data_IF_447487071565
#
_entry.id   IF_447487071565
#
_cell.length_a   1.000
_cell.length_b   1.000
_cell.length_c   1.000
_cell.angle_alpha   90.00
_cell.angle_beta   90.00
_cell.angle_gamma   90.00
#
_symmetry.space_group_name_H-M   'P 1'
#
loop_
_entity.id
_entity.type
_entity.pdbx_description
1 polymer ?
#
# COMPACT_ATOMS: atom_id res chain seq x y z
N UNK A 1 0.93 25.06 8.69
CA UNK A 1 1.64 24.08 9.60
C UNK A 1 2.17 22.73 9.05
N UNK A 2 0.89 22.27 9.14
CA UNK A 2 0.85 20.75 9.05
C UNK A 2 1.47 19.74 7.37
N UNK A 3 1.67 20.82 6.53
CA UNK A 3 1.73 19.88 5.44
C UNK A 3 3.51 20.31 5.63
N UNK A 4 4.07 21.24 5.81
CA UNK A 4 5.72 21.24 6.15
C UNK A 4 6.04 20.43 7.12
N UNK A 5 5.53 20.19 8.26
CA UNK A 5 5.60 19.26 8.97
C UNK A 5 5.46 17.54 8.41
N UNK A 6 4.55 17.39 7.28
CA UNK A 6 4.95 16.28 6.74
C UNK A 6 5.41 16.29 5.62
N UNK A 7 6.04 17.15 4.79
CA UNK A 7 7.00 17.14 3.96
C UNK A 7 8.66 17.03 4.44
N UNK A 8 8.62 17.35 6.03
CA UNK A 8 9.65 17.09 6.55
C UNK A 8 10.07 15.78 6.80
N UNK A 9 9.22 15.10 7.46
CA UNK A 9 8.61 13.44 8.28
C UNK A 9 9.50 12.74 7.03
N UNK A 10 8.53 12.73 5.77
CA UNK A 10 8.75 11.94 4.01
C UNK A 10 10.12 12.57 4.54
N UNK A 11 11.08 13.90 3.58
CA UNK A 11 12.34 13.71 3.55
C UNK A 11 13.20 13.15 4.56
N UNK A 12 13.11 13.19 5.83
CA UNK A 12 13.69 12.32 6.87
C UNK A 12 13.64 10.87 6.99
N UNK A 13 12.68 10.63 6.72
CA UNK A 13 12.85 9.11 6.12
C UNK A 13 13.39 8.54 4.81
N UNK A 14 12.99 9.51 4.06
CA UNK A 14 13.90 9.34 2.72
C UNK A 14 15.44 9.02 3.09
N UNK A 15 16.01 9.62 3.78
CA UNK A 15 17.66 9.70 4.55
C UNK A 15 17.58 8.17 5.18
N UNK A 16 17.18 7.31 5.39
CA UNK A 16 16.81 6.10 6.66
C UNK A 16 16.65 5.07 5.63
N UNK A 17 15.70 5.28 4.27
CA UNK A 17 15.86 4.16 3.51
C UNK A 17 16.86 3.70 2.82
N UNK A 18 16.90 2.70 2.65
CA UNK A 18 17.98 2.13 1.30
C UNK A 18 17.78 2.24 -0.38
N UNK A 19 18.65 2.64 -0.66
CA UNK A 19 18.16 2.55 -2.71
C UNK A 19 17.17 2.35 -3.08
N UNK A 20 17.17 0.60 -2.41
CA UNK A 20 16.00 -0.04 -3.01
C UNK A 20 14.78 0.51 -2.78
N UNK A 21 14.71 0.70 -1.70
CA UNK A 21 13.06 1.22 -0.94
C UNK A 21 12.90 2.24 -1.30
N UNK A 22 13.91 3.79 -1.38
CA UNK A 22 13.46 4.44 -2.08
C UNK A 22 13.38 4.57 -3.86
N UNK A 23 13.66 3.66 -4.02
CA UNK A 23 13.41 3.12 -5.96
C UNK A 23 12.06 3.12 -6.13
N UNK A 24 11.48 1.80 -5.11
CA UNK A 24 9.88 1.38 -4.93
C UNK A 24 9.16 2.48 -4.66
N UNK A 25 9.47 3.33 -3.61
CA UNK A 25 8.44 4.51 -3.09
C UNK A 25 8.19 5.77 -4.54
N UNK A 26 9.25 5.88 -4.86
CA UNK A 26 9.62 6.80 -6.56
C UNK A 26 8.48 6.66 -7.12
N UNK A 27 8.64 4.98 -7.58
CA UNK A 27 7.90 4.44 -8.50
C UNK A 27 6.11 4.46 -8.32
N UNK A 28 6.39 4.49 -6.78
CA UNK A 28 5.10 4.42 -5.99
C UNK A 28 4.39 5.55 -6.55
N UNK A 29 4.65 6.42 -5.92
CA UNK A 29 4.29 8.04 -6.15
C UNK A 29 4.30 8.63 -7.53
N UNK A 30 5.08 8.29 -8.38
CA UNK A 30 4.43 8.41 -9.94
C UNK A 30 3.53 7.74 -10.08
N UNK A 31 3.34 6.47 -10.39
CA UNK A 31 2.24 6.05 -10.31
C UNK A 31 0.97 6.47 -9.93
N UNK A 32 1.02 6.69 -8.84
CA UNK A 32 -0.24 7.79 -7.68
C UNK A 32 -0.23 8.81 -8.53
N UNK A 33 0.62 9.71 -9.20
CA UNK A 33 0.43 11.11 -9.66
C UNK A 33 -0.15 10.49 -11.28
N UNK A 34 0.44 9.71 -11.67
CA UNK A 34 -0.20 9.44 -13.46
C UNK A 34 -1.97 8.95 -13.28
N UNK A 35 -1.91 8.34 -11.99
CA UNK A 35 -3.25 7.51 -11.91
C UNK A 35 -4.41 8.90 -11.71
N UNK A 36 -3.72 9.48 -10.95
CA UNK A 36 -5.05 10.75 -10.61
C UNK A 36 -5.12 11.81 -11.65
N UNK A 37 -4.02 12.00 -12.31
CA UNK A 37 -3.55 13.10 -13.73
C UNK A 37 -4.62 12.22 -14.61
N UNK A 38 -4.05 11.23 -15.22
CA UNK A 38 -5.11 10.64 -16.43
C UNK A 38 -6.15 10.80 -16.44
N UNK A 39 -7.17 10.36 -14.97
CA UNK A 39 -8.66 9.95 -15.55
C UNK A 39 -9.02 11.44 -15.20
N UNK A 40 -8.50 12.19 -14.65
CA UNK A 40 -9.05 13.83 -14.03
C UNK A 40 -8.50 14.54 -15.31
N UNK A 41 -7.39 14.72 -16.25
CA UNK A 41 -7.33 14.87 -17.72
C UNK A 41 -8.58 14.33 -18.47
N UNK A 42 -8.70 13.26 -18.69
CA UNK A 42 -8.94 12.78 -19.61
C UNK A 42 -11.22 12.62 -19.54
N UNK A 43 -11.49 12.97 -18.67
CA UNK A 43 -12.33 12.55 -18.07
C UNK A 43 -13.25 13.84 -17.64
N UNK A 44 -12.38 14.57 -16.70
CA UNK A 44 -12.93 15.28 -15.78
C UNK A 44 -13.01 16.77 -16.33
N UNK A 45 -11.45 17.00 -16.94
CA UNK A 45 -11.52 18.28 -17.49
C UNK A 45 -12.49 18.44 -18.60
N UNK A 46 -12.84 17.62 -20.19
CA UNK A 46 -13.80 17.18 -20.83
C UNK A 46 -14.85 17.25 -20.39
N UNK A 47 -15.87 17.04 -19.87
CA UNK A 47 -16.86 16.89 -19.29
C UNK A 47 -17.12 18.46 -18.02
N UNK A 48 -16.37 18.36 -17.44
CA UNK A 48 -16.69 20.09 -17.23
C UNK A 48 -16.82 21.20 -17.81
N UNK A 49 -15.68 21.00 -19.08
CA UNK A 49 -15.40 21.91 -19.79
C UNK A 49 -16.84 22.14 -20.98
N UNK A 50 -16.98 20.82 -21.02
CA UNK A 50 -18.43 20.69 -22.10
C UNK A 50 -19.53 20.92 -21.25
N UNK A 51 -19.54 21.15 -19.50
CA UNK A 51 -20.92 21.64 -19.46
C UNK A 51 -20.90 23.23 -19.28
N UNK A 52 -19.40 23.45 -18.62
CA UNK A 52 -19.08 25.05 -18.70
C UNK A 52 -20.06 25.44 -20.20
N UNK A 53 -19.34 25.09 -21.51
CA UNK A 53 -19.78 25.45 -22.25
C UNK A 53 -21.51 25.50 -22.75
N UNK A 54 -21.95 24.59 -22.49
CA UNK A 54 -23.02 23.94 -22.27
C UNK A 54 -24.23 25.59 -21.79
N UNK A 55 -23.70 26.01 -20.53
CA UNK A 55 -24.07 26.97 -20.05
C UNK A 55 -23.86 28.27 -20.68
N UNK A 56 -22.72 28.48 -21.19
CA UNK A 56 -22.86 29.41 -21.58
C UNK A 56 -23.36 30.42 -22.98
N UNK A 57 -23.73 28.91 -23.57
CA UNK A 57 -24.50 29.04 -25.00
C UNK A 57 -26.32 28.99 -24.61
N UNK A 58 -26.39 28.72 -23.57
CA UNK A 58 -27.73 28.60 -22.64
C UNK A 58 -28.57 27.17 -23.30
N UNK A 59 -27.79 25.97 -23.49
CA UNK A 59 -28.60 25.04 -24.16
C UNK A 59 -27.92 23.52 -23.04
N UNK A 60 -28.76 24.18 -22.11
CA UNK A 60 -28.67 23.13 -20.76
C UNK A 60 -29.74 22.08 -20.58
N UNK A 61 -29.52 21.50 -22.01
CA UNK A 61 -30.10 19.70 -22.41
C UNK A 61 -29.87 18.87 -21.23
N UNK A 62 -30.95 18.08 -20.68
CA UNK A 62 -30.12 17.64 -19.75
C UNK A 62 -29.83 15.94 -20.04
N UNK A 63 -29.81 15.70 -21.29
CA UNK A 63 -29.24 14.64 -21.77
C UNK A 63 -28.03 14.81 -21.95
N UNK A 64 -27.32 15.77 -21.68
CA UNK A 64 -26.00 16.05 -21.87
C UNK A 64 -25.32 16.33 -20.13
N UNK A 65 -26.14 16.97 -19.44
CA UNK A 65 -25.73 17.37 -18.46
C UNK A 65 -26.03 15.96 -17.25
N UNK A 66 -26.85 15.47 -17.17
CA UNK A 66 -27.13 14.34 -16.48
C UNK A 66 -25.82 12.92 -16.68
N UNK A 67 -25.28 12.72 -17.84
CA UNK A 67 -24.15 11.93 -17.80
C UNK A 67 -22.90 12.42 -17.42
N UNK A 68 -22.28 13.83 -17.91
CA UNK A 68 -22.01 14.44 -17.70
C UNK A 68 -21.52 14.72 -16.15
N UNK A 69 -22.50 14.94 -15.33
CA UNK A 69 -22.67 14.99 -13.64
C UNK A 69 -22.04 13.37 -12.93
N UNK A 70 -23.17 12.37 -13.77
CA UNK A 70 -22.21 11.21 -13.32
C UNK A 70 -20.79 10.83 -13.57
N UNK A 71 -20.36 10.94 -14.55
CA UNK A 71 -18.93 11.09 -14.87
C UNK A 71 -17.91 11.77 -14.10
N UNK A 72 -18.62 13.32 -13.64
CA UNK A 72 -17.44 14.08 -12.98
C UNK A 72 -17.52 13.57 -11.63
N UNK A 73 -18.74 12.88 -11.15
CA UNK A 73 -19.19 12.19 -9.78
C UNK A 73 -18.28 10.99 -9.53
N UNK A 74 -17.95 10.01 -10.41
CA UNK A 74 -17.53 8.83 -10.39
C UNK A 74 -16.17 9.19 -10.48
N UNK A 75 -15.13 9.58 -11.12
CA UNK A 75 -14.09 10.22 -11.13
C UNK A 75 -12.97 9.37 -10.00
N UNK A 76 -13.62 9.51 -9.31
CA UNK A 76 -13.11 9.45 -7.96
C UNK A 76 -12.80 8.04 -8.01
N UNK A 77 -13.45 6.78 -7.77
CA UNK A 77 -13.67 5.76 -7.50
C UNK A 77 -13.05 5.16 -9.19
N UNK A 78 -13.11 6.00 -10.16
CA UNK A 78 -12.33 5.22 -11.02
C UNK A 78 -10.97 5.41 -10.91
N UNK A 79 -9.94 6.87 -10.30
CA UNK A 79 -8.97 6.52 -10.29
C UNK A 79 -8.38 5.84 -9.18
N UNK A 80 -9.15 5.74 -8.10
CA UNK A 80 -8.48 4.67 -6.93
C UNK A 80 -8.46 3.08 -6.94
N UNK A 81 -9.75 2.74 -8.88
CA UNK A 81 -9.44 1.50 -9.12
C UNK A 81 -8.38 1.52 -10.00
N UNK A 82 -7.96 2.26 -10.35
CA UNK A 82 -6.74 2.31 -11.30
C UNK A 82 -5.61 2.38 -10.32
N UNK A 83 -5.55 2.72 -8.76
CA UNK A 83 -4.66 2.06 -8.54
C UNK A 83 -4.00 1.42 -7.89
N UNK A 84 -5.32 0.57 -7.70
CA UNK A 84 -5.79 -0.69 -7.11
C UNK A 84 -4.93 -1.38 -8.13
N UNK A 85 -5.11 -1.69 -9.43
CA UNK A 85 -4.99 -2.68 -10.50
C UNK A 85 -3.48 -2.30 -11.08
N UNK A 86 -3.05 -1.14 -11.18
CA UNK A 86 -1.83 -1.08 -11.93
C UNK A 86 -0.47 -1.08 -10.65
N UNK A 87 -0.75 -0.85 -9.44
CA UNK A 87 0.34 -1.35 -8.34
C UNK A 87 0.27 -2.79 -8.11
N UNK A 88 1.20 -3.91 -8.21
CA UNK A 88 1.77 -5.03 -8.25
C UNK A 88 1.46 -5.70 -6.95
N UNK A 89 1.49 -4.80 -5.99
CA UNK A 89 1.56 -5.11 -4.10
C UNK A 89 0.21 -5.45 -3.86
N UNK A 90 -0.88 -3.96 -4.46
CA UNK A 90 -2.25 -3.64 -3.77
C UNK A 90 -2.88 -4.28 -4.91
N UNK A 91 -2.71 -4.56 -6.39
CA UNK A 91 -3.50 -6.01 -7.16
C UNK A 91 -3.88 -7.32 -6.27
N UNK A 92 -2.45 -7.54 -5.91
CA UNK A 92 -1.91 -9.18 -5.64
C UNK A 92 -3.20 -9.19 -3.95
N UNK A 93 -2.78 -7.92 -3.20
CA UNK A 93 -3.72 -8.05 -1.69
C UNK A 93 -5.13 -7.94 -2.48
N UNK A 94 -5.77 -7.21 -3.05
CA UNK A 94 -7.32 -6.87 -3.52
C UNK A 94 -7.56 -7.99 -3.96
N UNK A 95 -7.09 -8.90 -5.07
CA UNK A 95 -7.75 -10.17 -5.52
C UNK A 95 -7.57 -10.98 -4.44
N UNK A 96 -6.52 -11.18 -3.55
CA UNK A 96 -6.83 -11.82 -2.33
C UNK A 96 -7.83 -11.80 -1.48
N UNK A 97 -8.29 -10.88 -1.21
CA UNK A 97 -9.54 -10.08 -0.25
C UNK A 97 -10.12 -10.33 -1.21
N UNK A 98 -10.64 -9.84 -2.28
CA UNK A 98 -11.77 -10.48 -3.30
C UNK A 98 -12.26 -11.74 -3.28
N UNK A 99 -11.06 -12.71 -3.46
CA UNK A 99 -11.49 -14.18 -3.22
C UNK A 99 -12.04 -14.69 -1.89
N UNK A 100 -10.83 -14.02 -0.96
CA UNK A 100 -11.23 -14.11 0.79
C UNK A 100 -13.19 -13.94 0.61
N UNK A 101 -13.72 -12.58 0.71
CA UNK A 101 -14.88 -12.25 0.19
C UNK A 101 -15.97 -12.82 -0.29
N UNK A 102 -15.29 -13.41 -1.22
CA UNK A 102 -16.76 -14.08 -2.48
C UNK A 102 -16.58 -15.59 -2.13
N UNK A 103 -15.48 -16.40 -1.62
CA UNK A 103 -15.12 -17.56 -1.65
C UNK A 103 -14.93 -18.33 -0.06
N UNK A 104 -15.03 -17.23 1.05
CA UNK A 104 -14.92 -17.75 2.13
C UNK A 104 -16.13 -17.66 3.10
N UNK A 105 -16.55 -18.34 3.72
CA UNK A 105 -17.58 -18.48 4.85
C UNK A 105 -17.14 -17.29 6.23
N UNK A 106 -17.42 -17.07 6.62
CA UNK A 106 -17.00 -15.48 7.93
C UNK A 106 -16.18 -16.10 9.08
N UNK A 107 -16.20 -17.89 8.89
CA UNK A 107 -15.63 -18.39 10.29
C UNK A 107 -14.36 -18.67 10.13
N UNK A 108 -13.32 -18.68 9.24
CA UNK A 108 -12.35 -19.08 9.53
C UNK A 108 -11.30 -18.00 8.67
N UNK A 109 -10.64 -17.30 10.09
CA UNK A 109 -9.27 -16.60 10.06
C UNK A 109 -7.81 -17.41 9.80
N UNK A 110 -7.42 -16.47 9.42
CA UNK A 110 -5.96 -16.90 8.46
C UNK A 110 -5.09 -17.92 9.60
N UNK A 111 -4.80 -19.21 9.53
CA UNK A 111 -3.93 -20.12 9.90
C UNK A 111 -2.57 -19.53 9.15
N UNK A 112 -2.27 -18.95 8.43
CA UNK A 112 -1.08 -18.20 8.21
C UNK A 112 -0.18 -17.75 8.67
N UNK A 113 -0.54 -16.63 9.88
CA UNK A 113 0.43 -16.09 11.08
C UNK A 113 0.60 -17.24 11.81
N UNK A 114 -0.37 -18.45 11.98
CA UNK A 114 -0.01 -19.36 13.18
C UNK A 114 1.18 -20.26 12.53
N UNK A 115 0.73 -20.30 10.84
CA UNK A 115 1.78 -21.74 10.48
C UNK A 115 3.34 -20.56 10.27
N UNK A 116 3.07 -19.21 10.37
CA UNK A 116 4.24 -19.04 10.31
C UNK A 116 5.30 -18.73 11.43
N UNK A 117 4.73 -18.54 12.63
CA UNK A 117 4.75 -18.59 14.01
C UNK A 117 5.43 -20.11 14.26
N UNK A 118 4.87 -20.88 13.90
CA UNK A 118 4.64 -22.34 14.23
C UNK A 118 6.56 -22.75 13.45
N UNK A 119 6.36 -22.46 12.02
CA UNK A 119 7.72 -22.80 11.53
C UNK A 119 8.73 -22.21 12.15
N UNK A 120 8.52 -21.01 12.62
CA UNK A 120 9.71 -20.16 13.39
C UNK A 120 10.42 -20.89 14.61
N UNK A 121 9.05 -20.56 15.57
CA UNK A 121 9.62 -21.41 16.63
C UNK A 121 9.57 -22.63 16.54
N UNK A 122 9.39 -24.07 15.50
CA UNK A 122 10.24 -24.95 15.42
C UNK A 122 11.50 -25.24 15.04
N UNK A 123 12.15 -23.70 14.01
CA UNK A 123 13.52 -23.74 13.75
C UNK A 123 14.32 -23.51 15.10
N UNK A 124 13.67 -22.25 15.98
CA UNK A 124 14.23 -22.21 16.98
C UNK A 124 14.25 -23.43 18.08
N UNK A 125 13.32 -24.10 18.51
CA UNK A 125 13.70 -25.12 19.30
C UNK A 125 14.05 -26.27 18.68
N UNK A 126 14.81 -26.60 17.55
CA UNK A 126 15.56 -27.45 16.94
C UNK A 126 16.95 -26.85 16.83
N UNK A 127 17.20 -25.91 17.31
CA UNK A 127 18.70 -24.86 17.33
C UNK A 127 19.04 -25.03 18.97
N UNK A 128 17.84 -24.83 19.58
CA UNK A 128 18.11 -25.08 21.48
C UNK A 128 18.68 -26.51 21.75
N UNK A 129 17.47 -27.11 21.00
CA UNK A 129 17.70 -28.64 21.37
C UNK A 129 19.51 -28.81 20.98
N UNK A 130 19.89 -28.59 19.78
CA UNK A 130 21.48 -28.85 19.23
C UNK A 130 22.14 -28.13 20.25
N UNK A 131 21.90 -27.14 20.60
CA UNK A 131 22.86 -26.12 21.91
C UNK A 131 23.06 -27.25 22.90
N UNK A 132 22.14 -27.50 23.32
CA UNK A 132 21.85 -27.98 24.82
C UNK A 132 22.44 -29.58 25.09
N UNK A 133 22.76 -30.13 23.85
CA UNK A 133 23.27 -31.59 23.46
C UNK A 133 24.99 -31.42 23.63
N UNK A 134 25.09 -30.32 23.23
CA UNK A 134 26.67 -30.24 23.35
C UNK A 134 27.44 -30.06 24.82
N UNK A 135 28.24 -31.05 25.09
CA UNK A 135 29.14 -31.21 26.61
C UNK A 135 29.67 -30.15 27.00
N UNK A 136 29.45 -28.88 26.50
CA UNK A 136 31.03 -27.92 26.36
C UNK A 136 30.67 -26.34 26.36
N UNK A 137 29.18 -26.18 26.62
CA UNK A 137 28.83 -24.52 26.69
C UNK A 137 28.95 -23.89 28.11
N UNK A 138 29.40 -24.98 29.48
CA UNK A 138 28.72 -24.18 30.71
C UNK A 138 30.21 -24.10 31.14
N UNK A 139 31.01 -22.98 30.57
CA UNK A 139 32.01 -22.74 30.85
C UNK A 139 32.62 -21.33 30.17
N UNK A 140 31.78 -21.07 28.92
CA UNK A 140 31.87 -19.60 28.68
C UNK A 140 30.99 -18.16 28.86
N UNK A 141 30.31 -18.74 29.75
CA UNK A 141 29.61 -17.92 30.56
C UNK A 141 29.93 -16.78 31.61
N UNK A 142 31.04 -17.29 32.12
CA UNK A 142 31.52 -16.26 33.50
C UNK A 142 32.79 -15.01 33.29
N UNK A 143 33.24 -14.74 32.55
CA UNK A 143 34.78 -14.22 32.13
C UNK A 143 34.74 -13.61 30.88
N UNK A 144 33.31 -12.47 31.07
CA UNK A 144 33.86 -11.14 30.32
C UNK A 144 33.60 -10.10 31.14
N UNK A 145 34.18 -9.87 32.06
CA UNK A 145 34.30 -8.38 32.99
C UNK A 145 33.84 -7.40 32.26
N UNK A 146 33.34 -6.39 32.85
CA UNK A 146 33.01 -5.36 32.57
C UNK A 146 33.84 -4.33 32.33
N UNK A 147 34.33 -3.66 30.86
CA UNK A 147 34.90 -2.50 30.53
C UNK A 147 33.56 -1.22 29.58
N UNK A 148 33.35 -0.61 30.20
CA UNK A 148 32.55 0.84 29.16
C UNK A 148 33.51 0.78 28.77
N UNK A 149 33.29 1.49 27.04
CA UNK A 149 33.35 2.61 26.63
C UNK A 149 32.13 2.21 25.17
#
# INVERSE_FOLDING_TARGET
>A
MYAVHSFYIIRATRILLSKEMQNAQRKFLKGLLLQVLIPYSALVLPAGFGLVFLLLINKWDQKFVQPGLCLIATHGLLSTLTTLLVHKPYRLFFFTLCRRFIFLPVGMLPTFEIMKHSQILGLKVHTIDELTTLPNVRKLGTQIHVTKF
#
